data_IF_003966410508
#
_entry.id   IF_003966410508
#
_cell.length_a   1.000
_cell.length_b   1.000
_cell.length_c   1.000
_cell.angle_alpha   90.00
_cell.angle_beta   90.00
_cell.angle_gamma   90.00
#
_symmetry.space_group_name_H-M   'P 1'
#
loop_
_entity.id
_entity.type
_entity.pdbx_description
1 polymer ?
#
# COMPACT_ATOMS: atom_id res chain seq x y z
N UNK A 1 -69.74 -52.30 4.74
CA UNK A 1 -69.96 -51.66 6.70
C UNK A 1 -68.98 -52.84 7.70
N UNK A 2 -67.49 -52.68 7.29
CA UNK A 2 -67.37 -53.79 7.94
C UNK A 2 -65.42 -53.06 8.41
N UNK A 3 -65.56 -51.97 7.75
CA UNK A 3 -64.44 -50.88 8.67
C UNK A 3 -64.96 -50.05 9.45
N UNK A 4 -66.08 -49.51 8.81
CA UNK A 4 -66.50 -48.69 10.72
C UNK A 4 -66.74 -49.09 11.75
N UNK A 5 -67.22 -50.69 12.04
CA UNK A 5 -67.69 -51.65 12.97
C UNK A 5 -65.84 -51.99 14.02
N UNK A 6 -64.78 -52.42 13.06
CA UNK A 6 -63.90 -52.53 13.61
C UNK A 6 -63.14 -51.44 14.31
N UNK A 7 -63.37 -50.15 13.78
CA UNK A 7 -62.77 -48.72 13.99
C UNK A 7 -63.47 -48.23 15.30
N UNK A 8 -64.67 -48.80 15.55
CA UNK A 8 -65.49 -48.70 17.01
C UNK A 8 -65.07 -49.52 17.87
N UNK A 9 -64.90 -50.34 17.79
CA UNK A 9 -64.39 -51.65 18.63
C UNK A 9 -62.89 -51.34 19.55
N UNK A 10 -61.84 -51.12 18.64
CA UNK A 10 -61.09 -50.85 18.79
C UNK A 10 -60.08 -49.32 18.77
N UNK A 11 -61.18 -48.09 18.84
CA UNK A 11 -61.26 -47.15 19.20
C UNK A 11 -60.14 -46.41 19.45
N UNK A 12 -59.82 -47.32 21.18
CA UNK A 12 -58.69 -46.28 21.63
C UNK A 12 -57.04 -46.79 21.16
N UNK A 13 -57.37 -48.05 20.86
CA UNK A 13 -55.46 -48.81 20.25
C UNK A 13 -55.84 -48.11 18.87
N UNK A 14 -56.39 -47.89 18.10
CA UNK A 14 -56.16 -47.00 16.95
C UNK A 14 -55.67 -45.85 17.12
N UNK A 15 -56.39 -45.19 18.11
CA UNK A 15 -55.96 -43.51 18.70
C UNK A 15 -54.53 -43.77 19.30
N UNK A 16 -54.12 -44.64 19.72
CA UNK A 16 -52.47 -44.67 20.61
C UNK A 16 -51.70 -44.56 19.10
N UNK A 17 -52.01 -45.76 18.28
CA UNK A 17 -50.84 -46.03 17.16
C UNK A 17 -50.85 -45.00 16.47
N UNK A 18 -51.99 -44.31 16.59
CA UNK A 18 -51.85 -42.54 15.44
C UNK A 18 -50.87 -41.76 16.52
N UNK A 19 -50.80 -41.81 17.66
CA UNK A 19 -50.31 -40.93 18.33
C UNK A 19 -48.59 -41.36 18.24
N UNK A 20 -49.05 -42.33 18.32
CA UNK A 20 -46.88 -42.88 18.16
C UNK A 20 -46.56 -42.65 17.01
N UNK A 21 -47.23 -42.69 15.76
CA UNK A 21 -46.84 -43.05 14.31
C UNK A 21 -46.33 -41.65 14.62
N UNK A 22 -47.52 -40.42 14.61
CA UNK A 22 -47.24 -39.00 14.42
C UNK A 22 -46.10 -38.57 15.76
N UNK A 23 -45.66 -39.53 16.67
CA UNK A 23 -44.44 -38.66 17.74
C UNK A 23 -43.56 -39.20 17.01
N UNK A 24 -43.47 -40.74 16.42
CA UNK A 24 -41.96 -41.06 15.72
C UNK A 24 -42.26 -40.71 14.36
N UNK A 25 -42.96 -39.99 13.81
CA UNK A 25 -42.75 -38.68 12.78
C UNK A 25 -42.00 -37.60 13.21
N UNK A 26 -42.21 -36.93 14.25
CA UNK A 26 -41.82 -35.58 14.81
C UNK A 26 -40.29 -35.51 14.35
N UNK A 27 -39.37 -36.41 15.10
CA UNK A 27 -37.99 -36.03 14.27
C UNK A 27 -37.44 -35.89 12.92
N UNK A 28 -38.29 -36.26 12.36
CA UNK A 28 -38.30 -36.63 10.85
C UNK A 28 -38.58 -35.15 9.98
N UNK A 29 -39.74 -34.51 10.87
CA UNK A 29 -40.89 -33.08 10.23
C UNK A 29 -39.42 -32.15 11.38
N UNK A 30 -39.25 -32.13 12.05
CA UNK A 30 -38.51 -31.24 12.53
C UNK A 30 -37.10 -31.25 12.25
N UNK A 31 -36.45 -32.44 11.40
CA UNK A 31 -35.50 -32.19 10.82
C UNK A 31 -35.65 -31.86 9.43
N UNK A 32 -36.59 -31.47 9.03
CA UNK A 32 -36.92 -31.01 7.30
C UNK A 32 -36.33 -29.54 7.09
N UNK A 33 -36.60 -28.77 8.29
CA UNK A 33 -35.61 -27.55 8.14
C UNK A 33 -34.32 -27.42 7.29
N UNK A 34 -34.07 -28.72 7.87
CA UNK A 34 -32.47 -28.40 7.61
C UNK A 34 -32.02 -29.19 6.37
N UNK A 35 -33.11 -29.76 5.61
CA UNK A 35 -33.17 -30.18 4.19
C UNK A 35 -33.64 -29.21 3.02
N UNK A 36 -33.85 -28.08 3.09
CA UNK A 36 -34.86 -27.40 2.12
C UNK A 36 -33.09 -26.87 1.38
N UNK A 37 -32.93 -27.49 0.38
CA UNK A 37 -32.24 -27.76 -0.64
C UNK A 37 -32.93 -26.65 -2.16
N UNK A 38 -32.64 -25.72 -2.14
CA UNK A 38 -32.98 -24.39 -3.09
C UNK A 38 -32.20 -25.22 -4.08
N UNK A 39 -32.81 -26.19 -5.16
CA UNK A 39 -32.14 -26.35 -6.31
C UNK A 39 -32.78 -25.30 -7.60
N UNK A 40 -31.99 -24.28 -7.75
CA UNK A 40 -32.13 -23.68 -8.89
C UNK A 40 -32.33 -23.82 -10.13
N UNK A 41 -31.53 -25.41 -10.32
CA UNK A 41 -31.47 -26.13 -11.50
C UNK A 41 -32.91 -26.71 -10.89
N UNK A 42 -33.86 -27.17 -12.16
CA UNK A 42 -34.39 -28.10 -12.70
C UNK A 42 -34.15 -29.18 -13.02
N UNK A 43 -35.27 -30.18 -11.94
CA UNK A 43 -34.10 -31.77 -13.00
C UNK A 43 -33.70 -31.80 -14.39
N UNK A 44 -33.17 -31.36 -14.61
CA UNK A 44 -32.34 -31.61 -16.01
C UNK A 44 -32.29 -33.28 -16.15
N UNK A 45 -32.09 -34.44 -17.75
CA UNK A 45 -32.11 -35.23 -18.01
C UNK A 45 -30.41 -35.74 -17.56
N UNK A 46 -30.33 -36.43 -16.80
CA UNK A 46 -29.02 -36.69 -16.95
C UNK A 46 -27.98 -37.70 -18.18
N UNK A 47 -29.31 -37.54 -19.01
CA UNK A 47 -28.44 -38.52 -20.48
C UNK A 47 -28.19 -37.36 -21.12
N UNK A 48 -29.03 -36.06 -20.91
CA UNK A 48 -28.73 -34.86 -22.17
C UNK A 48 -27.09 -34.84 -22.24
N UNK A 49 -26.70 -34.75 -23.47
CA UNK A 49 -25.48 -34.35 -23.79
C UNK A 49 -24.76 -32.72 -23.55
N UNK A 50 -25.78 -31.89 -23.07
CA UNK A 50 -25.18 -31.16 -22.27
C UNK A 50 -24.91 -30.94 -20.38
N UNK A 51 -25.54 -32.26 -20.04
CA UNK A 51 -25.24 -32.71 -18.53
C UNK A 51 -23.74 -33.84 -18.42
N UNK A 52 -23.85 -34.47 -19.78
CA UNK A 52 -22.76 -35.10 -20.28
C UNK A 52 -21.48 -34.56 -20.25
N UNK A 53 -21.67 -33.48 -20.84
CA UNK A 53 -20.17 -32.23 -21.04
C UNK A 53 -20.06 -31.60 -19.87
N UNK A 54 -21.10 -31.29 -19.07
CA UNK A 54 -21.23 -30.59 -17.53
C UNK A 54 -20.37 -31.38 -17.10
N UNK A 55 -20.47 -32.80 -16.52
CA UNK A 55 -20.08 -33.53 -16.07
C UNK A 55 -18.36 -34.19 -16.29
N UNK A 56 -18.40 -33.95 -17.88
CA UNK A 56 -17.10 -34.12 -18.01
C UNK A 56 -15.71 -32.92 -17.90
N UNK A 57 -16.51 -31.61 -18.38
CA UNK A 57 -16.36 -30.26 -17.41
C UNK A 57 -16.04 -30.25 -16.21
N UNK A 58 -16.67 -30.51 -15.39
CA UNK A 58 -16.14 -30.83 -13.72
C UNK A 58 -15.53 -31.71 -13.52
N UNK A 59 -15.25 -32.67 -13.83
CA UNK A 59 -14.26 -33.81 -13.73
C UNK A 59 -12.65 -33.30 -14.24
N UNK A 60 -12.85 -32.15 -15.31
CA UNK A 60 -11.57 -31.69 -16.21
C UNK A 60 -11.25 -30.33 -15.26
N UNK A 61 -12.12 -29.87 -14.84
CA UNK A 61 -11.79 -28.43 -14.69
C UNK A 61 -12.66 -28.69 -13.09
N UNK A 62 -11.99 -28.33 -11.94
CA UNK A 62 -13.22 -28.57 -10.80
C UNK A 62 -13.30 -26.93 -10.38
N UNK A 63 -14.72 -27.02 -10.83
CA UNK A 63 -15.55 -25.73 -10.66
C UNK A 63 -15.93 -25.51 -9.32
N UNK A 64 -14.57 -24.92 -8.71
CA UNK A 64 -14.90 -23.96 -7.00
C UNK A 64 -15.81 -23.37 -7.26
N UNK A 65 -16.63 -23.58 -5.75
CA UNK A 65 -17.85 -22.71 -5.55
C UNK A 65 -17.22 -20.98 -5.36
N UNK A 66 -17.90 -20.11 -5.67
CA UNK A 66 -17.44 -18.74 -5.50
C UNK A 66 -18.67 -18.09 -5.25
N UNK A 67 -18.35 -16.93 -4.59
CA UNK A 67 -19.32 -15.95 -3.57
C UNK A 67 -18.40 -14.40 -4.47
N UNK A 68 -19.06 -13.92 -5.29
CA UNK A 68 -18.62 -12.41 -5.63
C UNK A 68 -19.67 -11.39 -5.03
N UNK A 69 -18.80 -10.51 -4.66
CA UNK A 69 -19.19 -9.35 -3.84
C UNK A 69 -19.02 -8.09 -4.61
N UNK A 70 -20.23 -7.35 -5.27
CA UNK A 70 -20.14 -5.87 -5.66
C UNK A 70 -20.19 -5.20 -4.88
N UNK A 71 -18.90 -3.99 -4.89
CA UNK A 71 -18.78 -3.05 -4.47
C UNK A 71 -19.36 -1.55 -5.32
N UNK A 72 -20.43 -1.44 -5.20
CA UNK A 72 -20.81 0.27 -6.00
C UNK A 72 -20.03 0.92 -5.25
N UNK A 73 -18.43 1.56 -5.24
CA UNK A 73 -17.66 2.79 -4.94
C UNK A 73 -16.88 2.94 -6.29
N UNK A 74 -16.25 4.07 -6.32
CA UNK A 74 -14.87 4.15 -7.30
C UNK A 74 -13.68 3.77 -6.51
N UNK A 75 -13.15 2.76 -6.72
CA UNK A 75 -12.06 2.41 -6.29
C UNK A 75 -10.65 3.07 -6.78
N UNK A 76 -10.75 3.99 -7.72
CA UNK A 76 -9.21 5.00 -7.85
C UNK A 76 -9.10 6.01 -6.84
N UNK A 77 -10.80 6.86 -6.06
CA UNK A 77 -10.69 7.74 -5.39
C UNK A 77 -10.96 7.93 -3.90
N UNK A 78 -10.82 6.86 -3.68
CA UNK A 78 -11.17 6.18 -2.36
C UNK A 78 -10.12 4.95 -1.58
N UNK A 79 -9.64 5.98 -0.84
CA UNK A 79 -8.61 5.21 -0.18
C UNK A 79 -8.88 4.40 1.12
N UNK A 80 -10.12 4.97 1.82
CA UNK A 80 -10.63 4.11 3.04
C UNK A 80 -11.54 2.73 2.66
N UNK A 81 -11.91 2.81 1.13
CA UNK A 81 -12.19 1.34 0.58
C UNK A 81 -11.23 0.78 0.22
N UNK A 82 -10.51 0.74 -0.28
CA UNK A 82 -9.51 -0.19 -0.25
C UNK A 82 -8.88 -0.83 1.37
N UNK A 83 -8.69 0.57 2.10
CA UNK A 83 -8.11 -0.68 3.67
C UNK A 83 -9.33 -1.20 4.32
N UNK A 84 -11.12 -0.78 4.13
CA UNK A 84 -12.02 -1.77 4.58
C UNK A 84 -12.32 -3.25 3.48
N UNK A 85 -12.14 -2.90 2.41
CA UNK A 85 -11.92 -4.36 1.45
C UNK A 85 -11.14 -5.04 1.80
N UNK A 86 -9.60 -4.52 2.26
CA UNK A 86 -8.53 -5.21 2.38
C UNK A 86 -8.78 -5.61 4.25
N UNK A 87 -8.77 -5.15 4.99
CA UNK A 87 -9.45 -5.56 6.32
C UNK A 87 -10.38 -6.61 6.26
N UNK A 88 -11.54 -6.53 5.34
CA UNK A 88 -12.71 -7.76 5.46
C UNK A 88 -11.92 -9.12 4.78
N UNK A 89 -11.14 -8.94 3.93
CA UNK A 89 -10.50 -10.51 3.10
C UNK A 89 -9.35 -10.54 4.71
N UNK A 90 -8.77 -10.03 5.42
CA UNK A 90 -8.08 -10.74 6.23
C UNK A 90 -8.88 -11.78 7.38
N UNK A 91 -9.92 -10.57 7.55
CA UNK A 91 -11.48 -11.06 8.57
C UNK A 91 -11.96 -12.08 7.64
N UNK A 92 -12.54 -12.69 6.55
CA UNK A 92 -12.63 -13.57 6.31
C UNK A 92 -11.61 -15.19 6.39
N UNK A 93 -10.62 -14.50 5.92
CA UNK A 93 -9.00 -15.68 6.00
C UNK A 93 -9.24 -16.02 7.52
N UNK A 94 -9.14 -14.77 8.64
CA UNK A 94 -9.31 -15.42 10.17
C UNK A 94 -10.18 -15.83 11.05
N UNK A 95 -11.61 -16.21 10.25
CA UNK A 95 -12.71 -16.79 10.66
C UNK A 95 -12.98 -18.27 10.78
N UNK A 96 -11.76 -18.50 9.73
CA UNK A 96 -11.57 -20.19 9.72
C UNK A 96 -12.67 -20.97 9.13
N UNK A 97 -13.57 -20.04 8.04
CA UNK A 97 -14.46 -20.71 6.88
C UNK A 97 -14.26 -21.81 6.40
N UNK A 98 -15.34 -22.91 6.76
CA UNK A 98 -14.80 -24.07 5.99
C UNK A 98 -14.54 -23.85 4.89
N UNK A 99 -13.34 -24.48 3.96
CA UNK A 99 -13.30 -24.92 2.56
C UNK A 99 -12.69 -23.21 1.37
N UNK A 100 -12.66 -21.96 2.81
CA UNK A 100 -11.82 -21.03 2.24
C UNK A 100 -10.77 -20.94 1.25
N UNK A 101 -10.83 -21.14 0.41
CA UNK A 101 -9.58 -20.93 -0.54
C UNK A 101 -9.27 -20.06 -0.59
N UNK A 102 -9.59 -18.93 -0.87
CA UNK A 102 -8.89 -17.48 -1.04
C UNK A 102 -9.98 -16.24 -1.40
N UNK A 103 -9.88 -15.21 -1.07
CA UNK A 103 -9.84 -14.20 -1.11
C UNK A 103 -9.58 -13.33 -1.65
N UNK A 104 -9.83 -12.53 -3.23
CA UNK A 104 -9.10 -11.45 -4.12
C UNK A 104 -9.72 -10.37 -4.13
N UNK A 105 -9.29 -8.91 -4.57
CA UNK A 105 -9.83 -7.76 -5.03
C UNK A 105 -9.18 -7.32 -5.59
N UNK A 106 -9.54 -6.19 -6.34
CA UNK A 106 -8.48 -5.09 -7.09
C UNK A 106 -7.81 -4.77 -6.53
N UNK A 107 -7.42 -4.83 -5.39
CA UNK A 107 -6.41 -3.88 -4.28
C UNK A 107 -5.58 -4.82 -3.99
N UNK A 108 -5.71 -6.41 -3.14
CA UNK A 108 -4.44 -7.18 -2.92
C UNK A 108 -4.41 -7.75 -4.47
N UNK A 109 -4.88 -7.64 -5.80
CA UNK A 109 -4.16 -8.10 -6.40
C UNK A 109 -2.78 -6.94 -6.93
N UNK A 110 -3.46 -5.82 -7.34
CA UNK A 110 -2.53 -4.37 -7.35
C UNK A 110 -1.71 -4.16 -6.05
N UNK A 111 -1.49 -4.93 -4.99
CA UNK A 111 -0.57 -4.89 -3.84
C UNK A 111 0.43 -5.92 -4.07
N UNK A 112 -0.04 -7.32 -4.66
CA UNK A 112 0.65 -8.41 -5.01
C UNK A 112 1.48 -8.16 -6.33
N UNK A 113 1.08 -7.30 -7.51
CA UNK A 113 1.78 -6.57 -8.41
C UNK A 113 2.80 -5.80 -8.14
N UNK A 114 2.30 -4.47 -6.97
CA UNK A 114 4.01 -3.79 -6.75
C UNK A 114 4.26 -4.57 -6.09
N UNK A 115 4.30 -4.88 -4.94
CA UNK A 115 5.36 -6.27 -4.19
C UNK A 115 6.08 -7.33 -5.00
N UNK A 116 5.69 -7.69 -6.34
CA UNK A 116 6.34 -8.59 -6.77
C UNK A 116 7.50 -7.35 -7.75
N UNK A 117 6.87 -6.15 -8.03
CA UNK A 117 7.79 -5.76 -8.94
C UNK A 117 8.68 -4.87 -8.22
N UNK A 118 8.83 -4.37 -7.11
CA UNK A 118 9.78 -3.32 -6.23
C UNK A 118 10.20 -4.90 -4.56
N UNK A 119 9.90 -5.59 -4.39
CA UNK A 119 10.20 -6.41 -3.73
C UNK A 119 11.45 -6.71 -3.04
N UNK A 120 12.09 -6.64 -4.23
CA UNK A 120 13.66 -6.82 -4.26
C UNK A 120 14.36 -5.52 -3.81
N UNK A 121 14.06 -4.30 -4.14
CA UNK A 121 15.06 -2.91 -4.69
C UNK A 121 13.50 -2.21 -3.15
N UNK A 122 12.86 -2.80 -2.21
CA UNK A 122 12.10 -2.24 -1.15
C UNK A 122 13.36 -1.50 -0.59
N UNK A 123 13.85 -2.28 0.50
CA UNK A 123 14.95 -2.43 0.94
C UNK A 123 16.33 -1.19 1.20
N UNK A 124 16.52 -1.37 -0.44
CA UNK A 124 17.29 -0.08 -1.04
C UNK A 124 16.64 0.98 -1.37
N UNK A 125 15.50 1.59 -1.57
CA UNK A 125 14.56 2.68 -1.55
C UNK A 125 14.46 2.73 0.02
N UNK A 126 13.88 2.30 0.97
CA UNK A 126 14.18 2.71 2.21
C UNK A 126 15.25 3.52 2.82
N UNK A 127 16.41 2.75 2.53
CA UNK A 127 17.67 2.70 2.83
C UNK A 127 18.17 4.29 2.08
N UNK A 128 17.78 4.26 1.05
CA UNK A 128 18.32 5.30 -0.08
C UNK A 128 17.71 6.70 0.73
N UNK A 129 16.22 6.78 0.61
CA UNK A 129 15.78 7.65 1.91
C UNK A 129 16.15 8.13 2.94
N UNK A 130 16.51 7.05 3.95
CA UNK A 130 16.72 7.58 4.67
C UNK A 130 18.15 8.52 5.13
N UNK A 131 19.45 7.63 4.17
CA UNK A 131 20.89 8.43 3.83
C UNK A 131 20.01 9.50 3.43
N UNK A 132 19.59 9.87 2.06
CA UNK A 132 19.20 11.36 1.75
C UNK A 132 18.88 12.06 2.19
N UNK A 133 17.51 11.55 3.39
CA UNK A 133 17.18 12.55 4.68
C UNK A 133 18.44 13.19 5.51
N UNK A 134 19.25 12.16 5.98
CA UNK A 134 20.22 12.68 7.15
C UNK A 134 20.91 13.26 6.59
N UNK A 135 21.52 13.38 5.41
CA UNK A 135 22.77 13.94 4.53
C UNK A 135 21.92 15.43 4.39
N UNK A 136 20.70 15.38 3.90
CA UNK A 136 20.32 16.80 3.13
C UNK A 136 19.84 17.78 4.61
N UNK A 137 19.39 16.74 5.47
CA UNK A 137 19.80 17.52 6.76
C UNK A 137 21.04 18.31 7.45
N UNK A 138 21.92 17.13 7.52
CA UNK A 138 23.14 17.93 7.85
C UNK A 138 23.85 18.88 7.02
N UNK A 139 23.58 18.92 5.70
CA UNK A 139 23.90 19.86 4.77
C UNK A 139 23.21 21.21 4.06
N UNK A 140 21.94 20.97 4.88
CA UNK A 140 21.01 22.39 4.81
C UNK A 140 20.42 22.69 5.63
N UNK A 141 20.67 22.18 7.12
CA UNK A 141 20.34 22.69 8.36
C UNK A 141 20.75 23.87 8.83
N UNK A 142 22.06 24.22 8.95
CA UNK A 142 22.27 25.49 9.12
C UNK A 142 22.67 26.43 8.05
N UNK A 143 23.34 26.22 7.11
CA UNK A 143 23.54 26.68 5.84
C UNK A 143 21.88 27.59 5.60
N UNK A 144 20.84 27.13 5.71
CA UNK A 144 19.61 27.55 5.74
C UNK A 144 18.96 28.70 6.53
N UNK A 145 19.52 28.15 8.52
CA UNK A 145 19.36 29.11 9.04
C UNK A 145 20.61 30.42 8.69
N UNK A 146 21.53 30.27 8.30
CA UNK A 146 22.86 30.91 8.06
C UNK A 146 22.61 32.22 6.89
N UNK A 147 21.52 31.71 6.19
CA UNK A 147 21.47 32.02 4.79
C UNK A 147 20.28 33.08 4.92
N UNK A 148 19.54 32.90 6.03
CA UNK A 148 18.01 33.79 6.51
C UNK A 148 18.48 34.73 7.03
N UNK A 149 19.41 34.17 8.29
CA UNK A 149 20.05 35.45 9.05
C UNK A 149 20.97 36.22 8.12
N UNK A 150 21.99 35.54 7.37
CA UNK A 150 22.25 36.97 6.39
C UNK A 150 21.84 37.77 5.19
N UNK A 151 20.62 37.24 4.64
CA UNK A 151 19.61 38.16 3.91
C UNK A 151 19.38 39.35 4.86
N UNK A 152 18.97 39.12 6.16
CA UNK A 152 18.72 40.46 7.12
C UNK A 152 20.14 41.38 7.48
N UNK A 153 21.14 40.93 7.33
CA UNK A 153 22.14 41.89 7.02
C UNK A 153 23.17 42.20 5.61
N UNK A 154 21.66 42.13 4.80
CA UNK A 154 21.98 42.85 3.57
C UNK A 154 23.32 42.04 2.47
N UNK A 155 23.25 40.63 3.10
CA UNK A 155 24.57 39.72 2.38
C UNK A 155 25.74 40.63 2.35
N UNK A 156 26.02 41.30 3.44
CA UNK A 156 27.67 41.92 3.47
C UNK A 156 28.69 40.86 4.00
N UNK A 157 29.81 41.21 3.21
CA UNK A 157 31.28 40.16 3.82
C UNK A 157 31.44 40.40 5.55
N UNK A 158 31.22 41.64 5.81
CA UNK A 158 31.48 41.67 7.38
C UNK A 158 30.55 41.40 8.33
N UNK A 159 29.29 40.45 7.50
CA UNK A 159 28.05 40.16 8.77
C UNK A 159 28.35 38.78 8.60
N UNK A 160 29.31 38.18 7.86
CA UNK A 160 29.16 36.48 7.78
C UNK A 160 29.20 36.41 9.16
N UNK A 161 29.77 36.16 10.49
CA UNK A 161 30.39 36.10 11.50
C UNK A 161 28.90 36.25 12.42
N UNK A 162 28.23 37.59 12.24
CA UNK A 162 27.12 37.23 13.09
C UNK A 162 26.11 37.03 12.62
N UNK A 163 25.98 36.83 11.20
CA UNK A 163 24.61 35.82 10.78
C UNK A 163 24.82 34.33 11.21
N UNK A 164 26.02 33.60 11.06
CA UNK A 164 26.32 32.82 11.55
C UNK A 164 26.03 32.09 12.84
N UNK A 165 26.52 33.45 14.16
CA UNK A 165 25.89 33.13 15.69
C UNK A 165 24.42 33.49 15.25
N UNK A 166 24.18 33.73 14.67
CA UNK A 166 22.33 34.05 14.71
C UNK A 166 21.91 32.81 14.07
N UNK A 167 22.49 32.55 13.71
CA UNK A 167 22.55 30.40 12.65
C UNK A 167 22.43 29.70 13.89
N UNK A 168 23.22 29.80 15.09
CA UNK A 168 23.25 29.02 16.33
C UNK A 168 25.03 28.73 16.02
N UNK A 169 25.86 29.10 15.19
CA UNK A 169 27.17 28.78 15.10
C UNK A 169 28.43 28.61 16.82
N UNK A 170 28.15 27.75 17.16
CA UNK A 170 29.07 27.58 18.28
C UNK A 170 30.62 26.97 18.30
N UNK A 171 31.62 26.93 17.20
CA UNK A 171 32.65 26.29 16.59
C UNK A 171 32.61 24.89 17.65
N UNK A 172 31.25 23.79 17.90
CA UNK A 172 31.81 22.71 18.48
C UNK A 172 31.14 21.93 17.37
N UNK A 173 30.87 21.96 16.18
CA UNK A 173 30.45 21.55 15.07
C UNK A 173 31.64 21.31 13.61
N UNK A 174 32.41 20.43 13.70
CA UNK A 174 33.43 21.10 12.30
C UNK A 174 33.24 20.84 10.96
N UNK A 175 31.91 20.52 10.78
CA UNK A 175 31.09 21.32 9.36
C UNK A 175 30.53 22.39 9.28
N UNK A 176 30.08 23.07 10.31
CA UNK A 176 29.73 24.50 10.51
C UNK A 176 30.91 24.98 10.55
N UNK A 177 32.09 24.99 11.17
CA UNK A 177 33.43 25.29 10.46
C UNK A 177 34.12 25.71 9.74
N UNK A 178 33.95 24.38 8.94
CA UNK A 178 34.79 24.58 7.54
C UNK A 178 33.46 25.42 6.54
N UNK A 179 32.31 25.48 6.57
CA UNK A 179 31.17 25.98 6.00
C UNK A 179 31.19 27.35 6.06
N UNK A 180 32.18 28.22 7.29
CA UNK A 180 32.05 29.43 7.60
C UNK A 180 33.93 29.85 6.96
N UNK A 181 34.32 28.88 7.42
CA UNK A 181 35.98 29.01 6.33
C UNK A 181 35.74 29.35 5.18
N UNK A 182 35.35 28.34 4.22
CA UNK A 182 34.68 28.42 3.33
C UNK A 182 34.38 29.34 2.49
N UNK A 183 33.03 29.95 3.22
CA UNK A 183 32.40 30.87 3.17
C UNK A 183 33.32 32.51 2.85
N UNK A 184 34.18 32.34 3.88
CA UNK A 184 34.86 33.64 3.85
C UNK A 184 35.98 33.48 3.23
N UNK A 185 36.44 32.54 2.19
CA UNK A 185 37.37 32.48 1.46
C UNK A 185 36.69 32.95 0.00
N UNK A 186 35.54 32.28 -0.36
CA UNK A 186 34.70 32.36 -1.33
C UNK A 186 34.64 33.35 -1.58
N UNK A 187 34.03 34.63 -0.48
CA UNK A 187 33.25 36.00 -0.50
C UNK A 187 34.58 36.83 -0.26
N UNK A 188 35.57 36.18 0.39
CA UNK A 188 36.85 37.56 0.50
C UNK A 188 37.32 37.79 -0.79
N UNK A 189 37.59 37.02 -1.30
CA UNK A 189 37.96 36.94 -3.21
C UNK A 189 37.43 37.86 -4.03
N UNK A 190 36.01 38.67 -3.49
CA UNK A 190 35.65 38.81 -4.36
C UNK A 190 34.90 40.47 -4.06
N UNK A 191 35.68 40.46 -2.51
CA UNK A 191 35.03 42.01 -2.25
C UNK A 191 36.18 42.46 -1.41
N UNK A 192 36.46 43.52 -2.21
CA UNK A 192 37.79 44.52 -1.82
C UNK A 192 37.36 45.67 -0.55
N UNK A 193 36.08 45.42 0.00
CA UNK A 193 35.88 46.28 0.57
C UNK A 193 34.71 45.44 1.48
N UNK A 194 34.78 45.71 2.83
CA UNK A 194 34.06 45.11 3.63
C UNK A 194 32.07 44.80 3.90
N UNK A 195 32.01 46.36 3.31
CA UNK A 195 30.65 46.67 3.35
C UNK A 195 29.37 46.14 2.59
N UNK A 196 30.32 46.16 1.17
CA UNK A 196 29.71 46.21 0.08
C UNK A 196 28.93 44.32 0.21
N UNK A 197 27.61 44.40 -0.15
CA UNK A 197 26.70 43.39 -0.39
C UNK A 197 27.51 42.32 -1.07
N UNK A 198 28.16 40.97 -1.19
CA UNK A 198 28.22 39.69 -2.11
C UNK A 198 27.60 39.76 -3.24
N UNK A 199 27.82 39.71 -4.36
CA UNK A 199 27.15 40.05 -5.23
C UNK A 199 26.53 38.41 -6.20
N UNK A 200 26.74 37.40 -5.53
CA UNK A 200 25.99 36.18 -6.12
C UNK A 200 26.15 35.52 -4.22
N UNK A 201 25.30 35.97 -3.15
CA UNK A 201 25.18 34.91 -1.74
C UNK A 201 24.86 33.48 -1.56
N UNK A 202 23.75 33.50 -2.63
CA UNK A 202 23.39 31.86 -2.79
C UNK A 202 24.18 31.16 -3.35
N UNK A 203 24.87 31.21 -3.92
CA UNK A 203 25.99 30.76 -5.24
C UNK A 203 27.05 30.32 -3.92
N UNK A 204 27.72 31.20 -3.68
CA UNK A 204 28.79 31.35 -1.96
C UNK A 204 28.14 30.37 -1.37
N UNK A 205 27.34 30.37 -1.00
CA UNK A 205 26.51 29.55 0.30
C UNK A 205 26.32 28.04 -0.55
N UNK A 206 26.34 28.04 -1.44
CA UNK A 206 26.49 26.54 -1.91
C UNK A 206 27.57 25.76 -2.70
N UNK A 207 28.23 26.77 -2.67
CA UNK A 207 29.96 26.25 -3.01
C UNK A 207 30.37 25.51 -1.72
N UNK A 208 30.22 26.34 -0.61
CA UNK A 208 30.97 26.65 0.80
C UNK A 208 30.33 24.87 1.42
N UNK A 209 28.97 25.07 1.21
CA UNK A 209 27.80 23.76 1.22
C UNK A 209 28.77 22.64 0.72
N UNK A 210 29.40 22.27 -0.38
CA UNK A 210 29.79 21.43 -1.14
C UNK A 210 31.13 20.98 -0.38
N UNK A 211 32.31 22.15 -0.50
CA UNK A 211 33.29 21.84 0.31
C UNK A 211 33.19 21.37 1.40
N UNK A 212 33.03 22.31 2.25
CA UNK A 212 32.85 21.62 3.80
C UNK A 212 32.29 20.51 4.13
N UNK A 213 31.14 20.05 3.40
CA UNK A 213 30.90 18.98 3.63
C UNK A 213 31.97 17.71 2.90
N UNK A 214 32.53 17.91 1.61
CA UNK A 214 33.24 17.11 2.12
C UNK A 214 35.28 16.80 2.47
N UNK A 215 35.06 18.08 2.92
CA UNK A 215 35.97 17.98 4.10
C UNK A 215 35.66 17.35 5.31
N UNK A 216 34.66 17.90 5.96
CA UNK A 216 33.99 17.00 7.51
C UNK A 216 34.12 15.86 7.39
N UNK A 217 33.37 15.05 5.78
CA UNK A 217 32.95 13.56 5.60
C UNK A 217 33.47 13.02 4.60
N UNK A 218 34.83 12.91 4.31
CA UNK A 218 35.92 12.42 3.28
C UNK A 218 35.21 11.27 3.02
N UNK A 219 35.04 10.28 4.01
CA UNK A 219 34.17 8.52 3.60
C UNK A 219 32.98 8.97 2.67
N UNK A 220 32.05 10.32 2.17
CA UNK A 220 30.99 10.20 1.69
C UNK A 220 31.39 11.31 0.73
N UNK A 221 31.90 11.40 0.14
CA UNK A 221 32.60 12.69 -0.81
C UNK A 221 31.21 12.48 -2.11
N UNK A 222 30.50 13.68 -2.24
CA UNK A 222 29.83 14.07 -3.37
C UNK A 222 29.90 12.95 -4.69
N UNK A 223 31.04 12.19 -4.63
CA UNK A 223 31.34 11.47 -6.30
C UNK A 223 31.32 9.86 -5.59
N UNK A 224 30.48 9.26 -6.46
CA UNK A 224 30.12 8.22 -6.61
C UNK A 224 30.07 7.05 -5.02
N UNK A 225 30.02 7.52 -3.90
CA UNK A 225 30.22 6.67 -3.18
C UNK A 225 29.22 6.44 -1.67
N UNK A 226 28.47 8.14 -2.12
CA UNK A 226 26.88 8.29 -1.43
C UNK A 226 26.17 8.62 -2.39
N UNK A 227 25.11 7.93 -2.45
CA UNK A 227 24.05 8.07 -3.19
C UNK A 227 23.40 9.05 -2.62
N UNK A 228 22.66 9.13 -1.23
CA UNK A 228 22.12 10.35 -0.39
C UNK A 228 22.73 11.53 -0.74
N UNK A 229 24.11 11.70 -0.50
CA UNK A 229 24.91 12.62 -0.83
C UNK A 229 25.04 13.59 -1.90
N UNK A 230 24.47 12.79 -3.22
CA UNK A 230 24.41 12.83 -4.36
C UNK A 230 22.91 13.41 -4.38
N UNK A 231 22.35 12.72 -4.07
CA UNK A 231 20.60 13.15 -4.27
C UNK A 231 20.54 14.74 -3.70
N UNK A 232 21.25 14.61 -2.46
CA UNK A 232 20.67 15.85 -1.34
C UNK A 232 21.65 17.28 -2.12
N UNK A 233 22.83 17.61 -2.79
CA UNK A 233 23.51 18.18 -3.64
C UNK A 233 22.68 18.37 -5.16
N UNK A 234 22.18 17.33 -5.55
CA UNK A 234 21.72 17.68 -7.23
C UNK A 234 20.29 17.80 -7.53
N UNK A 235 19.44 17.19 -6.16
CA UNK A 235 17.61 17.71 -6.10
C UNK A 235 17.13 18.01 -5.13
N UNK A 236 18.13 17.90 -3.98
CA UNK A 236 17.12 19.36 -2.73
C UNK A 236 18.44 20.22 -3.04
N UNK A 237 18.06 21.45 -2.07
CA UNK A 237 18.56 22.45 -2.10
C UNK A 237 17.87 23.12 -0.66
N UNK A 238 18.80 24.41 0.04
CA UNK A 238 18.17 25.27 1.31
C UNK A 238 16.53 25.64 1.23
N UNK A 239 15.87 25.12 0.41
CA UNK A 239 14.29 25.36 0.52
C UNK A 239 13.59 24.24 0.22
N UNK A 240 14.00 22.87 0.12
CA UNK A 240 13.43 21.69 -0.45
C UNK A 240 13.77 21.06 0.37
N UNK A 241 14.76 21.07 1.33
CA UNK A 241 15.76 19.17 1.82
C UNK A 241 14.22 18.75 2.74
N UNK A 242 13.24 19.24 3.14
CA UNK A 242 12.68 19.32 4.64
C UNK A 242 11.13 18.35 3.98
N UNK A 243 10.94 18.99 2.95
CA UNK A 243 9.50 18.40 2.54
C UNK A 243 10.04 17.50 0.65
N UNK A 244 11.12 17.46 0.21
CA UNK A 244 11.22 16.90 -0.96
C UNK A 244 12.59 15.19 -0.90
N UNK A 245 12.12 14.93 0.24
CA UNK A 245 13.34 13.91 0.05
C UNK A 245 12.24 12.66 -1.06
N UNK A 246 11.32 12.35 -0.97
CA UNK A 246 10.54 11.47 -1.47
C UNK A 246 10.72 11.53 -2.64
N UNK A 247 10.61 12.73 -3.08
CA UNK A 247 10.83 13.31 -4.49
C UNK A 247 11.95 13.29 -4.92
N UNK A 248 12.85 13.71 -4.32
CA UNK A 248 14.18 13.71 -5.26
C UNK A 248 14.67 12.00 -5.18
N UNK A 249 14.60 11.62 -4.18
CA UNK A 249 14.71 9.68 -4.27
C UNK A 249 14.07 9.45 -5.09
N UNK A 250 12.85 9.70 -5.42
CA UNK A 250 12.01 9.09 -6.93
C UNK A 250 12.93 9.29 -8.18
N UNK A 251 13.22 11.06 -8.41
CA UNK A 251 13.49 11.24 -9.45
C UNK A 251 15.20 10.96 -9.07
N UNK A 252 15.89 10.28 -8.52
CA UNK A 252 16.98 9.71 -8.72
C UNK A 252 16.81 8.11 -9.28
N UNK A 253 15.70 7.22 -9.05
CA UNK A 253 15.77 6.08 -9.23
C UNK A 253 14.82 6.06 -10.06
N UNK A 254 14.25 6.70 -11.09
CA UNK A 254 13.67 7.10 -12.46
C UNK A 254 14.31 6.51 -13.28
N UNK A 255 15.95 6.48 -13.14
CA UNK A 255 16.67 6.31 -14.26
C UNK A 255 16.85 4.69 -13.93
N UNK A 256 16.74 4.30 -13.15
CA UNK A 256 17.07 2.96 -12.76
C UNK A 256 15.75 2.13 -12.96
N UNK A 257 14.61 2.41 -12.61
CA UNK A 257 12.97 1.82 -12.02
C UNK A 257 12.21 2.68 -12.46
N UNK A 258 10.95 2.28 -12.71
CA UNK A 258 10.04 3.28 -12.67
C UNK A 258 9.43 3.56 -11.20
N UNK A 259 10.63 4.69 -10.26
CA UNK A 259 9.74 4.90 -9.25
C UNK A 259 8.68 5.97 -9.20
N UNK A 260 7.92 6.04 -8.49
CA UNK A 260 6.77 7.23 -8.34
C UNK A 260 7.51 7.56 -6.50
N UNK A 261 7.16 9.14 -6.54
CA UNK A 261 7.25 9.41 -4.79
C UNK A 261 5.94 8.84 -3.89
N UNK A 262 4.68 8.35 -4.55
CA UNK A 262 4.01 7.98 -3.58
C UNK A 262 4.69 6.18 -3.49
N UNK A 263 5.46 5.78 -4.39
CA UNK A 263 5.70 4.39 -4.09
C UNK A 263 6.91 4.79 -3.01
N UNK A 264 7.68 5.29 -3.26
CA UNK A 264 8.96 5.42 -2.09
C UNK A 264 8.29 6.00 -0.89
N UNK A 265 7.09 6.64 -0.92
CA UNK A 265 6.19 6.98 0.96
C UNK A 265 6.15 5.43 1.19
N UNK A 266 5.11 4.77 0.41
CA UNK A 266 4.21 3.36 0.48
C UNK A 266 5.64 2.82 1.21
N UNK A 267 6.87 2.70 0.52
CA UNK A 267 8.20 2.08 1.20
C UNK A 267 8.48 2.32 2.74
N UNK A 268 8.87 3.30 2.96
CA UNK A 268 9.34 4.25 3.80
C UNK A 268 8.00 3.67 5.56
N UNK A 269 6.79 3.62 5.17
CA UNK A 269 6.20 3.20 5.67
C UNK A 269 5.97 2.11 6.62
N UNK A 270 6.92 1.36 6.24
CA UNK A 270 7.14 -0.46 7.07
C UNK A 270 6.07 -1.25 6.30
N UNK A 271 6.60 -2.59 6.49
CA UNK A 271 5.96 -3.86 6.65
C UNK A 271 6.23 -3.84 4.74
N UNK A 272 4.11 -4.24 4.48
CA UNK A 272 4.41 -4.44 3.06
C UNK A 272 3.93 -3.27 2.09
N UNK A 273 4.55 -3.46 1.41
CA UNK A 273 5.06 -1.98 0.58
C UNK A 273 3.65 -2.11 -0.50
N UNK A 274 3.09 -3.16 -1.02
CA UNK A 274 2.02 -2.96 -2.09
C UNK A 274 0.61 -2.94 -1.55
N UNK A 275 0.40 -3.36 -0.13
CA UNK A 275 -0.67 -3.12 1.17
C UNK A 275 -0.82 -1.08 1.27
N UNK A 276 0.47 -1.22 1.94
CA UNK A 276 0.73 0.41 2.39
C UNK A 276 -0.03 1.15 0.69
N UNK A 277 0.92 0.93 -0.22
CA UNK A 277 0.26 1.99 -1.24
C UNK A 277 -1.11 2.07 -1.96
N UNK A 278 -1.83 0.85 -1.86
CA UNK A 278 -3.11 0.85 -2.21
C UNK A 278 -3.90 0.98 -0.84
N UNK A 279 -3.54 1.12 -0.02
CA UNK A 279 -4.41 2.12 1.57
C UNK A 279 -3.71 3.22 1.15
N UNK A 280 -3.09 4.21 0.93
CA UNK A 280 -2.66 5.41 0.57
C UNK A 280 -3.03 5.78 -0.79
N UNK A 281 -2.86 5.33 -1.83
CA UNK A 281 -3.09 5.69 -3.20
C UNK A 281 -4.37 5.06 -4.23
N UNK A 282 -5.06 3.71 -3.18
CA UNK A 282 -6.02 3.19 -3.98
C UNK A 282 -5.22 2.29 -5.50
N UNK A 283 -6.00 2.81 -6.28
CA UNK A 283 -5.41 2.00 -7.55
C UNK A 283 -4.78 2.95 -8.29
N UNK A 284 -3.91 3.73 -7.97
CA UNK A 284 -3.97 5.11 -8.87
C UNK A 284 -2.59 4.17 -9.19
N UNK A 285 -2.79 4.34 -10.84
CA UNK A 285 -0.80 4.02 -11.47
C UNK A 285 -1.18 2.22 -11.86
N UNK A 286 -2.06 1.74 -11.18
CA UNK A 286 -2.58 0.22 -11.38
C UNK A 286 -2.36 0.01 -13.00
N UNK A 287 -2.35 -1.05 -13.49
CA UNK A 287 -2.06 -1.22 -14.91
C UNK A 287 -3.62 -1.76 -15.51
N UNK A 288 -4.11 -1.81 -16.82
CA UNK A 288 -5.21 -1.96 -16.96
C UNK A 288 -5.62 -3.05 -17.28
N UNK A 289 -4.48 -4.37 -17.90
CA UNK A 289 -4.85 -5.46 -17.30
C UNK A 289 -5.25 -6.48 -16.19
N UNK A 290 -4.98 -5.70 -15.13
CA UNK A 290 -5.05 -5.99 -13.95
C UNK A 290 -6.25 -5.40 -13.34
N UNK A 291 -6.76 -4.20 -13.38
CA UNK A 291 -8.37 -3.32 -13.38
C UNK A 291 -9.29 -3.91 -14.47
N UNK A 292 -8.94 -4.46 -15.39
CA UNK A 292 -10.25 -4.98 -16.27
C UNK A 292 -10.78 -6.43 -15.79
N UNK A 293 -9.76 -7.00 -15.02
CA UNK A 293 -10.48 -8.55 -14.35
C UNK A 293 -11.61 -8.00 -13.16
N UNK A 294 -11.36 -6.54 -12.50
CA UNK A 294 -12.67 -6.71 -11.57
C UNK A 294 -13.12 -5.26 -11.21
N UNK A 295 -12.80 -4.22 -12.14
CA UNK A 295 -13.22 -2.88 -12.16
C UNK A 295 -14.10 -2.69 -13.20
N UNK A 296 -15.16 -2.07 -12.95
CA UNK A 296 -16.45 -1.76 -14.17
C UNK A 296 -15.48 -0.75 -15.20
N UNK A 297 -15.96 -0.86 -16.69
CA UNK A 297 -15.74 -0.24 -17.48
C UNK A 297 -15.25 1.37 -17.20
N UNK A 298 -16.70 2.06 -16.46
CA UNK A 298 -17.09 3.33 -15.83
C UNK A 298 -16.77 3.68 -14.48
N UNK A 299 -15.74 2.44 -13.94
CA UNK A 299 -14.66 2.66 -12.96
C UNK A 299 -15.80 3.28 -11.67
N UNK A 300 -17.28 2.90 -11.17
CA UNK A 300 -18.10 3.11 -10.80
C UNK A 300 -18.89 1.42 -10.00
N UNK A 301 -18.05 0.56 -9.63
CA UNK A 301 -18.15 -0.80 -9.33
C UNK A 301 -16.73 -1.09 -9.61
N UNK A 302 -16.45 -2.05 -8.16
CA UNK A 302 -15.64 -3.30 -8.93
C UNK A 302 -15.95 -4.67 -7.62
N UNK A 303 -15.23 -6.13 -7.97
CA UNK A 303 -15.58 -7.19 -7.21
C UNK A 303 -14.73 -7.45 -6.42
N UNK A 304 -15.33 -8.39 -5.50
CA UNK A 304 -14.10 -8.75 -4.98
C UNK A 304 -15.08 -10.56 -4.59
N UNK A 305 -13.69 -11.42 -5.03
CA UNK A 305 -13.85 -12.77 -5.76
C UNK A 305 -13.61 -13.67 -4.39
N UNK A 306 -14.21 -14.30 -3.62
CA UNK A 306 -14.54 -15.29 -2.64
C UNK A 306 -14.46 -16.67 -2.97
N UNK A 307 -13.76 -17.45 -3.02
CA UNK A 307 -13.31 -18.70 -3.43
C UNK A 307 -13.14 -19.86 -2.58
N UNK A 308 -13.65 -20.84 -2.42
CA UNK A 308 -14.24 -21.97 -1.66
C UNK A 308 -13.46 -23.10 -2.61
N UNK A 309 -12.65 -24.00 -1.84
CA UNK A 309 -12.47 -25.42 -2.16
C UNK A 309 -13.30 -26.60 -2.34
N UNK A 310 -14.19 -26.33 -3.19
CA UNK A 310 -15.27 -27.40 -3.07
C UNK A 310 -15.90 -27.29 -4.18
N UNK A 311 -16.87 -28.57 -5.15
CA UNK A 311 -17.37 -27.87 -5.81
C UNK A 311 -18.58 -27.06 -5.97
N UNK A 312 -19.03 -26.57 -7.16
CA UNK A 312 -20.04 -25.83 -7.31
C UNK A 312 -20.87 -26.59 -7.33
N UNK A 313 -22.28 -26.06 -6.09
CA UNK A 313 -23.19 -26.50 -5.79
C UNK A 313 -23.57 -28.13 -4.53
N UNK A 314 -22.00 -28.19 -4.16
CA UNK A 314 -21.99 -28.76 -2.91
C UNK A 314 -22.94 -28.28 -1.85
N UNK A 315 -23.84 -29.66 -1.44
CA UNK A 315 -24.65 -29.65 -0.35
C UNK A 315 -23.89 -30.30 0.26
N UNK A 316 -23.95 -28.99 1.49
CA UNK A 316 -23.28 -29.80 3.17
C UNK A 316 -23.42 -31.55 3.43
N UNK A 317 -22.47 -32.16 3.34
CA UNK A 317 -22.20 -33.32 3.56
C UNK A 317 -22.17 -32.74 5.45
N UNK A 318 -22.42 -33.27 6.60
CA UNK A 318 -22.52 -33.30 8.02
C UNK A 318 -22.31 -34.62 8.57
#
# INVERSE_FOLDING_TARGET
>A
MKLSSFIIRHRKTIVILWAVIILASTPALLGYSHYITYSSSGAVNPSSESQIASQILEKSHTTNSSLVILVLQNPFLNNSTAARTLSMQTALQSLGIRDLASTTSPFSAYASFINTAIGRNATLIAWLYNETRINATTMYSFPSAFYSSWSSHSYTYDSIMASALDAGFNSSMPYEAAFISELNRTAGANNVSGSESVSQPLQAVMSAILIAYNESYPQYQIGEYSPGSYISYHYLGLNNYSDSVSVAVAGYLRQYFPATPDLVNATISGGNVGINYVRMYGLAGAPQYLTDQYVSSDRSAFIVSVIFSVPSGLRGER
#
